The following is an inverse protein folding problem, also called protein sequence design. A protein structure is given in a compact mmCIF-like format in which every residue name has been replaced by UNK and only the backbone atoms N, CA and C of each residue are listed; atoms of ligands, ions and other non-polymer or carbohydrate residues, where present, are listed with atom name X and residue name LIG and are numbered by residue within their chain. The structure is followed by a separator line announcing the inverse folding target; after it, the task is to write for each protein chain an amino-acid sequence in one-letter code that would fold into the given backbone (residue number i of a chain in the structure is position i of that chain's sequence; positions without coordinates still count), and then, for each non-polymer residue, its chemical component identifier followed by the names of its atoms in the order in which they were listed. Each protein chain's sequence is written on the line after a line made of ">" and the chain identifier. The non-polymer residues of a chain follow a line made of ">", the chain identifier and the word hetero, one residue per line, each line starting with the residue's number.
data_IF_266342071225
#
_entry.id   IF_266342071225
#
_cell.length_a   1.000
_cell.length_b   1.000
_cell.length_c   1.000
_cell.angle_alpha   90.00
_cell.angle_beta   90.00
_cell.angle_gamma   90.00
#
_symmetry.space_group_name_H-M   'P 1'
#
loop_
_entity.id
_entity.type
_entity.pdbx_description
1 polymer ?
#
# COMPACT_ATOMS: atom_id res chain seq x y z
N UNK A 1 -23.34 6.04 0.56
CA UNK A 1 -21.91 5.17 -0.10
C UNK A 1 -20.63 5.80 -0.05
N UNK A 2 -20.81 7.30 -0.52
CA UNK A 2 -19.48 8.52 -0.09
C UNK A 2 -19.10 8.54 1.29
N UNK A 3 -19.48 7.38 2.35
CA UNK A 3 -19.70 7.35 3.94
C UNK A 3 -17.62 6.78 4.75
N UNK A 4 -16.71 6.71 3.20
CA UNK A 4 -15.23 6.80 3.72
C UNK A 4 -14.48 8.01 3.28
N UNK A 5 -14.15 8.68 4.19
CA UNK A 5 -13.58 9.98 3.84
C UNK A 5 -12.41 10.26 2.78
N UNK A 6 -12.26 9.18 2.19
CA UNK A 6 -11.02 9.12 0.99
C UNK A 6 -11.64 9.90 -0.09
N UNK A 7 -12.30 9.94 -0.39
CA UNK A 7 -13.27 10.68 -1.93
C UNK A 7 -14.18 11.52 -1.29
N UNK A 8 -14.39 12.66 -1.97
CA UNK A 8 -15.29 13.78 -1.83
C UNK A 8 -16.27 13.65 -3.26
N UNK A 9 -17.41 13.64 -2.88
CA UNK A 9 -18.43 13.69 -3.83
C UNK A 9 -18.76 15.28 -4.61
N UNK A 10 -18.78 15.83 -5.65
CA UNK A 10 -18.53 17.05 -6.25
C UNK A 10 -20.06 17.49 -7.03
N UNK A 11 -20.80 16.56 -7.14
CA UNK A 11 -22.03 16.18 -8.14
C UNK A 11 -21.55 15.71 -9.53
N UNK A 12 -22.62 15.25 -9.88
CA UNK A 12 -22.98 14.52 -11.29
C UNK A 12 -22.34 13.20 -11.40
N UNK A 13 -21.45 12.36 -10.44
CA UNK A 13 -20.81 11.22 -10.80
C UNK A 13 -19.32 11.54 -10.54
N UNK A 14 -19.04 13.15 -10.45
CA UNK A 14 -17.54 13.66 -10.22
C UNK A 14 -17.32 13.83 -8.80
N UNK A 15 -15.95 13.17 -8.48
CA UNK A 15 -15.25 12.50 -7.14
C UNK A 15 -13.98 13.06 -6.96
N UNK A 16 -13.01 13.50 -6.03
CA UNK A 16 -12.12 13.99 -6.09
C UNK A 16 -11.41 13.03 -5.03
N UNK A 17 -10.41 12.43 -4.81
CA UNK A 17 -9.58 11.91 -3.96
C UNK A 17 -9.25 13.12 -2.73
N UNK A 18 -9.24 13.13 -1.73
CA UNK A 18 -8.83 13.64 -0.50
C UNK A 18 -7.95 12.69 -0.28
N UNK A 19 -6.62 13.84 1.38
CA UNK A 19 -5.79 13.80 1.35
C UNK A 19 -5.50 12.60 2.38
N UNK A 20 -6.90 11.65 3.34
CA UNK A 20 -6.79 10.49 3.51
C UNK A 20 -6.78 9.65 2.52
N UNK A 21 -7.55 9.88 1.19
CA UNK A 21 -7.47 9.15 -0.02
C UNK A 21 -6.14 8.80 -0.40
N UNK A 22 -5.37 9.93 -0.67
CA UNK A 22 -3.89 9.87 -1.27
C UNK A 22 -3.21 9.09 -0.16
N UNK A 23 -3.19 9.26 1.47
CA UNK A 23 -2.48 8.61 2.61
C UNK A 23 -2.94 6.75 2.21
N UNK A 24 -4.23 6.60 1.52
CA UNK A 24 -4.91 4.71 2.07
C UNK A 24 -3.86 4.40 0.86
N UNK A 25 -4.07 5.01 -0.46
CA UNK A 25 -3.09 4.70 -1.64
C UNK A 25 -1.45 4.07 -1.31
N UNK A 26 -1.17 5.67 -0.45
CA UNK A 26 0.42 5.71 -0.37
C UNK A 26 1.35 4.51 0.60
N UNK A 27 0.00 3.46 1.38
CA UNK A 27 0.45 2.61 2.47
C UNK A 27 0.35 3.85 3.87
N UNK A 28 0.61 5.11 3.95
CA UNK A 28 0.29 5.78 5.03
C UNK A 28 -0.79 6.09 5.99
N UNK A 29 -2.03 5.46 5.23
CA UNK A 29 -3.50 5.38 6.40
C UNK A 29 -3.77 4.08 6.40
N UNK A 30 -3.99 3.57 7.61
CA UNK A 30 -4.54 2.18 7.78
C UNK A 30 -6.09 2.47 7.71
N UNK A 31 -6.95 1.87 7.07
CA UNK A 31 -8.10 2.29 6.85
C UNK A 31 -9.20 0.92 7.84
N UNK A 32 -8.84 0.24 8.01
CA UNK A 32 -9.04 -0.97 8.72
C UNK A 32 -9.53 0.09 10.72
N UNK A 33 -8.46 0.49 10.94
CA UNK A 33 -8.67 1.21 12.34
C UNK A 33 -8.56 2.64 12.20
N UNK A 34 -8.63 3.12 11.30
CA UNK A 34 -7.89 4.66 10.89
C UNK A 34 -6.69 5.50 11.41
N UNK A 35 -5.86 4.50 11.30
CA UNK A 35 -4.83 5.28 12.22
C UNK A 35 -3.57 5.30 11.18
N UNK A 36 -3.03 6.93 10.82
CA UNK A 36 -1.85 7.28 9.98
C UNK A 36 -0.90 6.19 10.52
N UNK A 37 0.00 5.74 9.12
CA UNK A 37 1.11 4.54 9.50
C UNK A 37 2.45 5.96 9.30
N UNK A 38 3.41 6.23 10.20
CA UNK A 38 3.96 6.98 10.50
C UNK A 38 5.42 6.09 9.49
N UNK A 39 6.01 6.94 8.91
CA UNK A 39 7.08 6.14 7.48
C UNK A 39 8.63 5.91 7.82
N UNK A 40 9.07 6.67 9.28
CA UNK A 40 9.75 6.91 10.26
C UNK A 40 9.91 6.08 11.06
N UNK A 41 8.78 4.83 11.47
CA UNK A 41 8.92 3.90 12.43
C UNK A 41 8.75 2.49 11.55
N UNK A 42 9.18 2.24 10.28
CA UNK A 42 8.84 1.25 9.46
C UNK A 42 9.71 0.74 8.03
N UNK A 43 10.67 0.80 7.95
CA UNK A 43 11.62 0.63 7.05
C UNK A 43 11.27 -0.85 6.72
N UNK A 44 10.57 -1.51 6.15
CA UNK A 44 10.16 -2.99 5.69
C UNK A 44 11.79 -3.07 5.14
N UNK A 45 12.60 -3.88 5.59
CA UNK A 45 13.94 -4.20 5.14
C UNK A 45 13.08 -5.90 4.15
N UNK A 46 12.94 -5.42 3.23
CA UNK A 46 12.41 -6.40 1.96
C UNK A 46 13.63 -7.07 2.15
N UNK A 47 13.77 -8.22 2.78
CA UNK A 47 14.68 -9.59 2.82
C UNK A 47 14.11 -10.01 1.72
N UNK A 48 14.81 -9.73 0.92
CA UNK A 48 15.21 -10.61 -1.02
C UNK A 48 15.57 -11.45 -0.48
N UNK A 49 15.24 -12.95 0.06
CA UNK A 49 15.54 -14.28 0.23
C UNK A 49 16.10 -14.58 -1.07
N UNK A 50 17.38 -13.97 -1.20
CA UNK A 50 18.40 -14.51 -2.02
C UNK A 50 18.59 -16.52 -1.94
N UNK A 51 17.96 -16.77 -2.48
CA UNK A 51 17.67 -18.65 -2.54
C UNK A 51 18.59 -18.69 -4.37
N UNK A 52 19.37 -18.97 -4.05
CA UNK A 52 20.27 -18.80 -5.79
C UNK A 52 20.15 -19.96 -6.73
N UNK A 53 20.07 -19.19 -7.81
CA UNK A 53 20.87 -20.42 -8.84
C UNK A 53 21.76 -21.41 -8.63
N UNK A 54 21.36 -22.71 -8.54
CA UNK A 54 22.33 -24.19 -9.08
C UNK A 54 22.26 -24.78 -9.66
N UNK A 55 22.22 -24.77 -11.17
CA UNK A 55 22.47 -25.59 -11.97
C UNK A 55 23.40 -26.43 -11.80
N UNK A 56 23.03 -27.55 -11.63
CA UNK A 56 23.81 -28.86 -12.12
C UNK A 56 23.19 -29.92 -12.79
N UNK A 57 24.13 -30.06 -13.98
CA UNK A 57 23.81 -30.67 -14.73
C UNK A 57 24.87 -31.93 -14.24
N UNK A 58 24.05 -33.36 -14.69
CA UNK A 58 24.81 -34.67 -13.93
C UNK A 58 24.23 -36.10 -14.29
N UNK A 59 24.77 -36.22 -15.76
CA UNK A 59 24.11 -37.16 -16.33
C UNK A 59 24.87 -38.36 -15.40
N UNK A 60 24.57 -39.95 -15.14
CA UNK A 60 24.86 -41.15 -14.66
C UNK A 60 23.62 -42.12 -15.09
#
# INVERSE_FOLDING_TARGET
>A
MAENGLVRHLGNGVYIITDDGEAYLEGRLDTENWRYIDEDADAVEASESADGETSNGGAS
#
